data_IF_425371533465
#
_entry.id   IF_425371533465
#
_cell.length_a   1.000
_cell.length_b   1.000
_cell.length_c   1.000
_cell.angle_alpha   90.00
_cell.angle_beta   90.00
_cell.angle_gamma   90.00
#
_symmetry.space_group_name_H-M   'P 1'
#
loop_
_entity.id
_entity.type
_entity.pdbx_description
1 polymer ?
#
# COMPACT_ATOMS: atom_id res chain seq x y z
N UNK A 1 5.13 4.30 21.12
CA UNK A 1 5.27 2.70 21.46
C UNK A 1 6.12 1.76 22.68
N UNK A 2 5.52 1.29 23.02
CA UNK A 2 6.39 0.77 25.01
C UNK A 2 7.42 0.60 24.74
N UNK A 3 8.48 0.78 23.75
CA UNK A 3 10.02 1.21 24.24
C UNK A 3 10.30 2.28 24.47
N UNK A 4 9.17 3.53 24.01
CA UNK A 4 9.42 5.15 24.48
C UNK A 4 9.32 5.19 25.65
N UNK A 5 8.79 4.17 26.67
CA UNK A 5 8.29 4.05 27.61
C UNK A 5 8.94 3.53 28.67
N UNK A 6 10.25 3.50 28.60
CA UNK A 6 11.41 2.50 28.98
C UNK A 6 11.84 1.14 29.07
N UNK A 7 10.67 0.52 28.85
CA UNK A 7 10.53 -0.68 28.26
C UNK A 7 11.01 -1.60 27.50
N UNK A 8 12.26 -2.35 27.73
CA UNK A 8 13.53 -3.16 26.94
C UNK A 8 12.27 -4.48 26.03
N UNK A 9 11.07 -3.51 24.87
CA UNK A 9 10.60 -4.76 24.32
C UNK A 9 11.56 -4.89 22.96
N UNK A 10 11.73 -6.22 23.05
CA UNK A 10 11.98 -6.88 21.50
C UNK A 10 11.44 -7.35 20.50
N UNK A 11 11.30 -6.82 19.05
CA UNK A 11 10.57 -8.32 18.12
C UNK A 11 10.17 -9.49 18.78
N UNK A 12 10.95 -9.78 19.31
CA UNK A 12 10.24 -11.23 19.34
C UNK A 12 10.01 -11.45 21.24
N UNK A 13 10.30 -10.18 22.33
CA UNK A 13 9.46 -10.34 23.53
C UNK A 13 8.19 -10.68 23.27
N UNK A 14 7.88 -9.79 22.91
CA UNK A 14 6.43 -9.02 22.56
C UNK A 14 5.27 -10.29 22.07
N UNK A 15 5.92 -11.19 20.89
CA UNK A 15 4.70 -12.46 20.42
C UNK A 15 4.89 -13.50 21.34
N UNK A 16 6.22 -13.47 22.14
CA UNK A 16 6.10 -14.42 23.16
C UNK A 16 5.41 -14.52 24.13
N UNK A 17 5.16 -13.25 25.19
CA UNK A 17 4.43 -12.97 26.30
C UNK A 17 2.65 -12.70 25.52
N UNK A 18 2.91 -12.79 24.48
CA UNK A 18 1.35 -12.85 23.61
C UNK A 18 0.58 -14.15 23.61
N UNK A 19 1.74 -14.81 23.19
CA UNK A 19 1.35 -16.60 23.46
C UNK A 19 1.07 -16.86 25.02
N UNK A 20 2.07 -16.64 25.98
CA UNK A 20 2.04 -16.80 27.48
C UNK A 20 0.71 -16.47 28.11
N UNK A 21 0.02 -15.07 27.44
CA UNK A 21 -1.25 -14.70 28.26
C UNK A 21 -1.69 -15.07 27.35
N UNK A 22 -2.44 -15.96 26.26
CA UNK A 22 -3.10 -16.33 25.58
C UNK A 22 -4.11 -15.14 24.50
N UNK A 23 -3.16 -14.23 24.22
CA UNK A 23 -3.61 -12.84 23.74
C UNK A 23 -3.60 -12.81 22.32
N UNK A 24 -4.28 -12.80 21.50
CA UNK A 24 -4.51 -12.20 19.85
C UNK A 24 -4.09 -11.12 19.38
N UNK A 25 -3.33 -10.59 18.21
CA UNK A 25 -3.41 -9.52 17.85
C UNK A 25 -4.82 -9.13 17.01
N UNK A 26 -5.40 -8.07 17.54
CA UNK A 26 -6.17 -7.77 16.41
C UNK A 26 -5.53 -6.86 15.73
N UNK A 27 -4.98 -5.88 15.29
CA UNK A 27 -4.33 -5.58 14.51
C UNK A 27 -3.96 -5.26 13.48
N UNK A 28 -5.05 -4.17 12.63
CA UNK A 28 -5.11 -4.39 11.03
C UNK A 28 -3.76 -4.46 10.12
N UNK A 29 -3.67 -5.08 9.41
CA UNK A 29 -2.37 -4.76 8.11
C UNK A 29 -2.36 -3.73 7.83
N UNK A 30 -1.27 -3.07 7.66
CA UNK A 30 -1.36 -2.39 6.99
C UNK A 30 -1.89 -2.14 5.60
N UNK A 31 -2.52 -1.08 4.99
CA UNK A 31 -3.21 -1.29 3.79
C UNK A 31 -2.15 -1.21 3.04
N UNK A 32 -2.22 -2.33 1.90
CA UNK A 32 -1.69 -2.76 0.81
C UNK A 32 -2.46 -2.49 -0.52
N UNK A 33 -2.08 -1.21 -1.26
CA UNK A 33 -2.69 -0.90 -2.40
C UNK A 33 -2.34 -2.51 -3.55
N UNK A 34 -3.57 -2.90 -4.10
CA UNK A 34 -3.32 -3.79 -4.86
C UNK A 34 -2.91 -3.30 -6.11
N UNK A 35 -2.04 -3.53 -7.06
CA UNK A 35 -1.20 -3.66 -8.21
C UNK A 35 -2.42 -3.73 -9.19
N UNK A 36 -2.95 -2.84 -9.56
CA UNK A 36 -3.82 -2.78 -11.08
C UNK A 36 -3.49 -3.30 -12.13
N UNK A 37 -3.19 -4.68 -12.07
CA UNK A 37 -2.21 -4.82 -13.43
C UNK A 37 -3.54 -5.60 -14.37
N UNK A 38 -4.86 -5.39 -14.37
CA UNK A 38 -5.91 -6.34 -14.81
C UNK A 38 -6.57 -4.50 -15.77
N UNK A 39 -6.01 -4.49 -16.90
CA UNK A 39 -7.69 -3.66 -17.90
C UNK A 39 -9.15 -4.26 -17.38
N UNK A 40 -9.66 -2.58 -17.57
CA UNK A 40 -11.26 -3.10 -17.24
C UNK A 40 -11.84 -3.27 -18.25
N UNK A 41 -12.25 -4.66 -18.18
CA UNK A 41 -13.02 -5.34 -19.37
C UNK A 41 -13.90 -4.45 -20.50
N UNK A 42 -14.33 -3.42 -20.02
CA UNK A 42 -15.20 -2.45 -20.75
C UNK A 42 -14.16 -1.19 -21.03
N UNK A 43 -13.13 -0.97 -20.55
CA UNK A 43 -12.12 0.37 -20.40
C UNK A 43 -11.03 -0.43 -21.12
N UNK A 44 -10.78 -0.62 -22.33
CA UNK A 44 -9.38 -0.98 -22.95
C UNK A 44 -8.74 0.50 -22.42
N UNK A 45 -7.31 0.28 -22.23
CA UNK A 45 -6.27 1.29 -21.83
C UNK A 45 -5.66 1.33 -23.37
N UNK A 46 -6.00 1.85 -24.23
CA UNK A 46 -5.33 1.93 -25.57
C UNK A 46 -3.78 2.69 -25.50
N UNK A 47 -3.69 3.03 -24.67
CA UNK A 47 -2.10 3.80 -24.83
C UNK A 47 -1.06 3.45 -23.76
N UNK A 48 -1.62 1.90 -23.10
CA UNK A 48 -0.69 1.56 -22.25
C UNK A 48 0.49 2.11 -21.80
N UNK A 49 0.35 3.44 -20.98
CA UNK A 49 1.35 4.41 -20.77
C UNK A 49 2.59 4.86 -22.06
N UNK A 50 2.34 4.36 -23.18
CA UNK A 50 3.23 4.85 -24.23
C UNK A 50 2.91 6.91 -24.08
N UNK A 51 3.45 7.63 -23.68
CA UNK A 51 3.29 8.72 -23.85
C UNK A 51 4.25 9.58 -25.00
N UNK A 52 5.29 8.42 -25.81
CA UNK A 52 5.79 9.34 -27.11
C UNK A 52 4.84 9.64 -28.19
N UNK A 53 4.34 10.80 -28.41
CA UNK A 53 3.53 11.19 -29.40
C UNK A 53 4.12 11.57 -30.55
N UNK A 54 3.87 11.89 -31.50
CA UNK A 54 4.86 12.47 -32.53
C UNK A 54 4.44 14.22 -32.39
N UNK A 55 3.02 14.34 -32.54
CA UNK A 55 2.85 15.73 -32.58
C UNK A 55 2.41 16.34 -30.76
N UNK A 56 2.31 17.78 -30.88
CA UNK A 56 1.22 18.07 -29.53
C UNK A 56 -0.28 17.75 -29.72
N UNK A 57 -0.58 17.74 -28.73
CA UNK A 57 -2.37 17.57 -28.57
C UNK A 57 -3.01 16.65 -29.02
N UNK A 58 -2.00 15.62 -29.02
CA UNK A 58 -2.60 14.11 -29.49
C UNK A 58 -2.83 13.24 -28.12
N UNK A 59 -2.39 13.36 -27.29
CA UNK A 59 -2.79 12.60 -25.40
C UNK A 59 -2.69 13.59 -24.79
N UNK A 60 -3.52 13.18 -23.74
CA UNK A 60 -3.66 14.28 -22.57
C UNK A 60 -3.24 13.10 -21.08
N UNK A 61 -2.85 13.22 -20.39
CA UNK A 61 -2.82 12.84 -18.80
C UNK A 61 -3.10 13.98 -17.38
N UNK A 62 -4.02 13.49 -16.91
CA UNK A 62 -4.15 14.65 -15.85
C UNK A 62 -4.08 13.84 -14.60
N UNK A 63 -3.18 13.98 -13.21
CA UNK A 63 -3.38 13.73 -11.85
C UNK A 63 -3.92 14.70 -11.03
N UNK A 64 -4.77 14.00 -10.31
CA UNK A 64 -5.66 14.72 -8.93
C UNK A 64 -4.40 14.38 -7.71
N UNK A 65 -3.78 15.13 -7.17
CA UNK A 65 -2.99 15.03 -5.86
C UNK A 65 -3.55 15.76 -4.49
N UNK A 66 -4.27 15.40 -3.63
CA UNK A 66 -4.76 15.91 -2.44
C UNK A 66 -3.67 16.20 -2.04
N UNK A 67 -3.94 17.62 -1.33
CA UNK A 67 -2.90 18.57 0.14
C UNK A 67 -3.29 18.32 1.09
#
# INVERSE_FOLDING_TARGET
MVTNKGVKLSRWRAPKQMKELNLISCQQPGHRYKKASKEHVEIPNYLERQFAVTEPNQVWCGDVTYI
#
